data_IF_140834833731
#
_entry.id   IF_140834833731
#
_cell.length_a   1.000
_cell.length_b   1.000
_cell.length_c   1.000
_cell.angle_alpha   90.00
_cell.angle_beta   90.00
_cell.angle_gamma   90.00
#
_symmetry.space_group_name_H-M   'P 1'
#
loop_
_entity.id
_entity.type
_entity.pdbx_description
1 polymer ?
#
# COMPACT_ATOMS: atom_id res chain seq x y z
N UNK A 1 -4.13 -8.16 1.15
CA UNK A 1 -3.33 -7.82 2.05
C UNK A 1 -3.12 -6.52 2.46
N UNK A 2 -3.55 -5.84 3.17
CA UNK A 2 -3.61 -4.29 3.54
C UNK A 2 -2.25 -3.72 3.55
N UNK A 3 -1.53 -2.67 2.93
CA UNK A 3 -0.73 -2.19 2.85
C UNK A 3 -0.97 -0.72 3.15
N UNK A 4 -0.09 -0.02 3.51
CA UNK A 4 0.26 1.17 3.65
C UNK A 4 1.15 2.16 3.06
N UNK A 5 1.75 2.81 1.71
CA UNK A 5 2.85 3.23 1.41
C UNK A 5 3.10 4.59 1.74
N UNK A 6 4.03 5.23 2.53
CA UNK A 6 4.35 6.58 1.82
C UNK A 6 5.89 7.32 1.38
N UNK A 7 5.71 8.25 0.60
CA UNK A 7 6.16 8.82 -0.74
C UNK A 7 6.70 9.85 -0.37
N UNK A 8 7.50 10.40 -0.45
CA UNK A 8 8.05 12.05 -0.28
C UNK A 8 7.14 13.00 -1.05
N UNK A 9 7.31 12.26 -2.33
CA UNK A 9 6.62 13.27 -3.47
C UNK A 9 5.45 13.17 -4.00
N UNK A 10 4.22 14.33 -4.03
CA UNK A 10 3.13 14.33 -4.78
C UNK A 10 3.09 13.26 -6.03
N UNK A 11 1.80 12.08 -5.58
CA UNK A 11 2.14 11.59 -7.22
C UNK A 11 0.90 12.38 -7.71
N UNK A 12 0.66 12.11 -9.12
CA UNK A 12 -0.23 12.85 -9.64
C UNK A 12 -1.08 12.06 -9.90
N UNK A 13 -2.39 12.31 -9.71
CA UNK A 13 -3.95 11.84 -9.66
C UNK A 13 -4.11 10.82 -10.56
N UNK A 14 -3.27 11.18 -11.42
CA UNK A 14 -3.35 10.12 -12.87
C UNK A 14 -3.32 8.70 -12.70
N UNK A 15 -2.29 8.70 -11.51
CA UNK A 15 -1.90 7.30 -10.97
C UNK A 15 -2.36 5.96 -10.13
N UNK A 16 -3.88 6.83 -9.62
CA UNK A 16 -5.03 6.57 -8.67
C UNK A 16 -5.36 5.49 -10.33
N UNK A 17 -5.07 5.41 -11.25
CA UNK A 17 -5.84 4.46 -12.76
C UNK A 17 -4.84 3.00 -12.87
N UNK A 18 -3.59 3.48 -12.24
CA UNK A 18 -2.30 2.81 -12.06
C UNK A 18 -1.98 1.55 -11.28
N UNK A 19 -2.51 1.81 -9.69
CA UNK A 19 -2.26 1.61 -9.21
C UNK A 19 -3.29 0.53 -8.43
N UNK A 20 -3.06 -0.58 -9.01
CA UNK A 20 -4.32 -1.36 -8.48
C UNK A 20 -4.80 -1.58 -7.13
N UNK A 21 -6.28 -0.26 -7.00
CA UNK A 21 -6.99 -0.11 -6.45
C UNK A 21 -6.54 0.64 -5.36
N UNK A 22 -5.37 1.06 -5.49
CA UNK A 22 -4.82 1.90 -3.78
C UNK A 22 -5.40 3.24 -3.89
N UNK A 23 -5.77 3.54 -2.83
CA UNK A 23 -6.22 4.89 -2.78
C UNK A 23 -5.43 6.04 -2.08
N UNK A 24 -4.73 6.46 -3.60
CA UNK A 24 -3.16 7.89 -3.20
C UNK A 24 -4.22 9.18 -2.44
N UNK A 25 -3.65 9.17 -1.10
CA UNK A 25 -4.29 10.67 -0.30
C UNK A 25 -2.59 11.85 -0.43
N UNK A 26 -2.61 12.84 -0.94
CA UNK A 26 -1.56 14.33 -0.65
C UNK A 26 -1.77 14.38 1.02
N UNK A 27 -0.81 14.15 1.26
CA UNK A 27 -0.83 14.61 2.49
C UNK A 27 0.03 16.52 2.88
N UNK A 28 -0.45 17.00 3.69
CA UNK A 28 0.27 18.19 3.82
C UNK A 28 1.27 18.82 4.55
N UNK A 29 2.16 17.75 4.41
CA UNK A 29 3.46 17.93 4.41
C UNK A 29 4.30 17.96 3.35
N UNK A 30 3.39 17.61 1.57
CA UNK A 30 4.17 17.07 0.66
C UNK A 30 4.03 15.43 0.26
N UNK A 31 3.99 14.51 1.26
CA UNK A 31 4.10 13.54 1.40
C UNK A 31 2.65 12.60 -0.04
N UNK A 32 2.98 11.79 -0.02
CA UNK A 32 1.91 11.03 -0.46
C UNK A 32 1.21 9.70 0.26
N UNK A 33 0.17 9.26 0.73
CA UNK A 33 0.23 7.65 1.16
C UNK A 33 -0.83 7.09 0.10
N UNK A 34 -0.45 5.81 0.00
CA UNK A 34 -1.20 4.88 -0.86
C UNK A 34 -1.44 3.60 0.17
N UNK A 35 -2.83 3.67 0.02
CA UNK A 35 -3.07 2.89 0.62
C UNK A 35 -4.32 1.80 0.69
N UNK A 36 -4.48 0.54 0.63
CA UNK A 36 -5.79 -0.45 0.19
C UNK A 36 -5.40 -1.96 0.59
N UNK A 37 -6.00 -3.22 -0.27
CA UNK A 37 -5.59 -4.26 -0.30
C UNK A 37 -5.32 -4.91 -1.63
N UNK A 38 -4.17 -5.06 -1.34
CA UNK A 38 -3.58 -6.24 -2.24
C UNK A 38 -3.46 -7.91 -2.36
N UNK A 39 -3.92 -8.26 -3.41
CA UNK A 39 -4.13 -9.30 -3.81
C UNK A 39 -3.40 -10.53 -3.17
N UNK A 40 -1.83 -10.11 -3.15
CA UNK A 40 -0.92 -10.87 -2.87
C UNK A 40 1.07 -10.00 -3.19
N UNK A 41 1.78 -10.76 -2.37
CA UNK A 41 3.10 -10.25 -2.23
C UNK A 41 3.72 -9.68 -3.67
N UNK A 42 3.11 -10.30 -4.80
CA UNK A 42 3.66 -9.75 -6.09
C UNK A 42 3.21 -8.73 -6.56
N UNK A 43 1.78 -8.13 -6.32
CA UNK A 43 1.23 -6.89 -6.59
C UNK A 43 1.87 -5.84 -5.83
N UNK A 44 2.23 -6.09 -4.66
CA UNK A 44 3.09 -5.11 -3.66
C UNK A 44 4.61 -4.96 -4.33
N UNK A 45 4.96 -5.77 -4.88
CA UNK A 45 6.57 -6.32 -5.72
C UNK A 45 6.10 -5.04 -6.92
N UNK A 46 5.18 -5.06 -7.49
CA UNK A 46 4.83 -4.20 -8.76
C UNK A 46 4.33 -3.07 -8.74
N UNK A 47 4.29 -2.62 -7.21
CA UNK A 47 4.01 -0.89 -6.82
C UNK A 47 5.18 -0.38 -6.79
N UNK A 48 5.98 -1.27 -5.74
CA UNK A 48 7.09 -0.68 -5.09
C UNK A 48 8.32 -0.79 -6.50
N UNK A 49 8.22 -1.38 -7.71
CA UNK A 49 8.57 -1.30 -9.04
C UNK A 49 8.17 0.19 -9.59
N UNK A 50 7.29 0.13 -9.63
CA UNK A 50 6.35 1.35 -10.26
C UNK A 50 6.77 2.62 -9.72
N UNK A 51 6.97 3.05 -8.00
CA UNK A 51 7.14 3.97 -7.12
C UNK A 51 9.16 4.23 -7.63
N UNK A 52 9.85 3.23 -7.67
CA UNK A 52 11.34 2.94 -8.28
C UNK A 52 11.41 3.56 -9.31
N UNK A 53 10.38 3.16 -10.96
CA UNK A 53 10.78 3.62 -12.07
C UNK A 53 10.18 5.05 -12.19
N UNK A 54 9.57 5.95 -11.19
CA UNK A 54 9.49 7.33 -11.04
C UNK A 54 9.70 7.65 -10.48
N UNK A 55 11.56 7.56 -9.97
CA UNK A 55 12.02 7.93 -9.17
C UNK A 55 11.84 8.96 -7.76
N UNK A 56 10.46 8.01 -7.06
CA UNK A 56 9.72 8.60 -5.83
C UNK A 56 10.78 7.74 -4.80
N UNK A 57 10.33 8.33 -3.75
CA UNK A 57 11.58 8.28 -2.08
C UNK A 57 10.36 7.71 -1.40
N UNK A 58 10.55 6.10 -1.55
CA UNK A 58 10.25 5.31 -0.38
C UNK A 58 10.22 6.04 1.25
N UNK A 59 9.46 6.33 1.47
CA UNK A 59 9.73 7.11 3.35
C UNK A 59 9.19 5.39 4.25
N UNK A 60 8.11 5.14 4.28
CA UNK A 60 7.36 4.22 4.52
C UNK A 60 6.60 3.07 4.20
N UNK A 61 6.64 2.00 4.65
CA UNK A 61 6.27 0.75 4.27
C UNK A 61 5.19 -0.19 5.22
N UNK A 62 3.91 -0.26 5.55
CA UNK A 62 3.35 -1.01 6.23
C UNK A 62 2.42 -2.20 6.03
N UNK A 63 3.17 -3.43 6.02
CA UNK A 63 1.99 -4.55 5.68
C UNK A 63 1.39 -5.14 6.59
N UNK A 64 0.41 -5.84 6.31
CA UNK A 64 -0.74 -6.88 7.36
C UNK A 64 -1.21 -7.66 6.80
N UNK A 65 -0.70 -9.08 6.67
CA UNK A 65 -1.79 -10.52 6.26
C UNK A 65 -2.56 -9.90 7.22
N UNK A 66 -4.17 -10.60 7.11
CA UNK A 66 -5.38 -10.70 7.70
C UNK A 66 -5.46 -11.79 8.14
N UNK A 67 -4.09 -12.49 9.53
CA UNK A 67 -4.36 -13.06 10.42
C UNK A 67 -5.73 -13.70 10.62
N UNK A 68 -6.38 -14.50 10.20
CA UNK A 68 -7.89 -15.03 11.11
C UNK A 68 -7.60 -15.81 12.26
N UNK A 69 -7.75 -15.10 12.93
CA UNK A 69 -7.59 -15.66 15.24
C UNK A 69 -9.21 -16.09 14.91
N UNK A 70 -9.04 -17.36 14.37
CA UNK A 70 -10.21 -17.96 14.91
C UNK A 70 -9.86 -18.62 16.28
N UNK A 71 -9.58 -18.39 17.40
CA UNK A 71 -9.95 -18.50 18.80
C UNK A 71 -11.53 -18.78 19.17
N UNK A 72 -11.66 -20.23 18.63
CA UNK A 72 -12.39 -21.12 18.83
C UNK A 72 -12.47 -21.97 19.78
N UNK A 73 -12.51 -21.54 21.25
CA UNK A 73 -12.03 -22.23 22.24
C UNK A 73 -13.86 -23.21 22.58
N UNK A 74 -13.67 -24.10 22.88
CA UNK A 74 -14.27 -25.15 23.67
C UNK A 74 -15.32 -26.39 22.80
N UNK A 75 -14.76 -27.21 22.66
CA UNK A 75 -15.79 -28.43 23.49
C UNK A 75 -15.14 -29.71 23.27
N UNK A 76 -14.49 -30.28 23.85
CA UNK A 76 -14.50 -32.00 24.62
C UNK A 76 -13.54 -32.50 25.60
#
# INVERSE_FOLDING_TARGET
MRVQIRVKEHLDSSWQSRLEDLLITHQSDGTSLLSGELPDQAALYGVLLAIRRLGLSLLDLSTSVHSLRTETGEHA
#
